data_IF_444279678143
#
_entry.id   IF_444279678143
#
_cell.length_a   1.000
_cell.length_b   1.000
_cell.length_c   1.000
_cell.angle_alpha   90.00
_cell.angle_beta   90.00
_cell.angle_gamma   90.00
#
_symmetry.space_group_name_H-M   'P 1'
#
loop_
_entity.id
_entity.type
_entity.pdbx_description
1 polymer ?
#
# COMPACT_ATOMS: atom_id res chain seq x y z
N UNK A 1 -42.57 35.13 23.44
CA UNK A 1 -41.51 35.31 24.44
C UNK A 1 -40.47 34.53 24.55
N UNK A 2 -39.28 34.40 24.54
CA UNK A 2 -37.87 33.87 24.78
C UNK A 2 -38.18 33.11 26.15
N UNK A 3 -37.99 31.93 26.49
CA UNK A 3 -37.91 31.40 27.74
C UNK A 3 -36.23 30.86 28.17
N UNK A 4 -35.45 31.46 27.28
CA UNK A 4 -33.81 31.39 27.48
C UNK A 4 -33.29 32.33 26.53
N UNK A 5 -32.22 33.02 27.28
CA UNK A 5 -31.15 33.71 26.85
C UNK A 5 -30.73 33.52 25.97
N UNK A 6 -30.32 34.07 24.90
CA UNK A 6 -29.18 33.51 23.78
C UNK A 6 -29.45 34.13 22.36
N UNK A 7 -28.87 33.38 21.67
CA UNK A 7 -28.75 33.58 20.54
C UNK A 7 -29.52 32.98 19.06
N UNK A 8 -30.33 33.53 18.41
CA UNK A 8 -31.47 32.50 17.42
C UNK A 8 -30.68 31.91 16.61
N UNK A 9 -30.07 30.54 16.50
CA UNK A 9 -29.46 30.19 15.78
C UNK A 9 -30.56 29.72 14.56
N UNK A 10 -31.68 29.23 13.91
CA UNK A 10 -32.36 29.14 13.30
C UNK A 10 -34.02 29.52 13.52
N UNK A 11 -34.36 30.17 12.75
CA UNK A 11 -35.62 30.76 12.46
C UNK A 11 -35.90 29.93 11.34
N UNK A 12 -37.18 29.02 11.77
CA UNK A 12 -37.94 27.70 10.99
C UNK A 12 -39.69 28.85 10.51
N UNK A 13 -40.24 29.57 10.95
CA UNK A 13 -41.16 30.25 10.78
C UNK A 13 -40.97 31.68 10.26
N UNK A 14 -42.06 31.84 9.13
CA UNK A 14 -41.94 33.24 9.02
C UNK A 14 -43.94 33.93 9.16
N UNK A 15 -44.24 35.07 8.73
CA UNK A 15 -45.05 35.75 8.97
C UNK A 15 -46.22 34.91 7.59
N UNK A 16 -47.32 34.53 8.23
CA UNK A 16 -48.50 33.66 7.06
C UNK A 16 -48.59 32.56 7.03
N UNK A 17 -47.15 31.85 7.91
CA UNK A 17 -46.81 30.30 7.87
C UNK A 17 -47.96 29.40 8.84
N UNK A 18 -48.45 28.33 8.40
CA UNK A 18 -49.42 27.30 9.04
C UNK A 18 -48.22 26.60 10.27
N UNK A 19 -48.78 26.80 11.99
CA UNK A 19 -47.80 25.89 12.24
C UNK A 19 -48.54 24.50 13.36
N UNK A 20 -48.06 23.82 13.21
CA UNK A 20 -48.91 22.14 13.76
C UNK A 20 -47.75 22.73 15.40
N UNK A 21 -48.79 22.22 16.24
CA UNK A 21 -48.66 21.65 18.00
C UNK A 21 -47.15 20.90 18.01
N UNK A 22 -46.53 21.78 18.54
CA UNK A 22 -45.03 20.68 18.54
C UNK A 22 -43.91 21.25 17.83
N UNK A 23 -44.22 22.29 16.87
CA UNK A 23 -43.31 22.59 15.85
C UNK A 23 -42.61 23.69 16.12
N UNK A 24 -40.88 23.10 15.90
CA UNK A 24 -39.57 24.11 16.32
C UNK A 24 -39.99 25.50 15.81
N UNK A 25 -40.51 26.75 16.40
CA UNK A 25 -40.26 28.08 15.65
C UNK A 25 -39.08 28.38 15.15
N UNK A 26 -38.37 28.72 16.77
CA UNK A 26 -36.61 29.40 16.69
C UNK A 26 -36.02 28.36 17.71
N UNK A 27 -34.73 28.17 16.73
CA UNK A 27 -33.49 27.47 18.01
C UNK A 27 -32.79 28.25 18.85
N UNK A 28 -32.46 28.85 19.90
CA UNK A 28 -31.99 29.08 20.92
C UNK A 28 -31.11 29.20 21.09
N UNK A 29 -29.56 29.29 21.23
CA UNK A 29 -28.76 28.70 21.45
C UNK A 29 -27.68 30.18 22.67
N UNK A 30 -27.22 29.91 24.28
CA UNK A 30 -26.71 30.01 25.17
C UNK A 30 -25.11 29.64 24.56
N UNK A 31 -24.09 30.53 23.59
CA UNK A 31 -22.81 30.31 23.38
C UNK A 31 -21.73 30.94 24.45
N UNK A 32 -22.35 31.97 25.54
CA UNK A 32 -21.33 32.13 26.90
C UNK A 32 -19.84 30.87 26.92
N UNK A 33 -20.57 29.66 26.90
CA UNK A 33 -19.73 28.48 27.01
C UNK A 33 -19.86 27.67 25.86
N UNK A 34 -18.79 26.95 25.33
CA UNK A 34 -18.61 26.47 23.53
C UNK A 34 -17.83 25.27 24.32
N UNK A 35 -18.38 24.25 23.40
CA UNK A 35 -17.55 22.96 22.64
C UNK A 35 -16.68 22.92 21.90
N UNK A 36 -15.70 23.18 22.16
CA UNK A 36 -14.36 22.60 20.95
C UNK A 36 -14.48 21.10 20.98
N UNK A 37 -14.84 20.49 19.66
CA UNK A 37 -14.67 19.05 19.20
C UNK A 37 -13.63 19.20 18.17
N UNK A 38 -12.65 18.16 19.07
CA UNK A 38 -11.18 17.28 18.25
C UNK A 38 -11.40 15.87 17.53
N UNK A 39 -11.32 15.70 16.16
CA UNK A 39 -11.77 14.60 16.35
C UNK A 39 -10.39 13.75 16.37
N UNK A 40 -10.47 12.62 17.07
CA UNK A 40 -9.18 11.74 17.76
C UNK A 40 -8.99 10.72 16.58
N UNK A 41 -8.13 10.09 15.61
CA UNK A 41 -8.51 9.16 14.96
C UNK A 41 -7.96 7.82 15.81
N UNK A 42 -8.51 6.61 15.55
CA UNK A 42 -8.02 5.63 16.25
C UNK A 42 -7.09 5.06 16.91
N UNK A 43 -5.51 5.41 15.54
CA UNK A 43 -4.40 5.49 15.98
C UNK A 43 -3.95 6.01 17.28
N UNK A 44 -4.62 7.05 17.57
CA UNK A 44 -4.14 8.17 18.56
C UNK A 44 -4.70 8.47 19.92
N UNK A 45 -5.79 7.45 19.41
CA UNK A 45 -6.55 7.30 21.22
C UNK A 45 -5.86 6.72 22.42
N UNK A 46 -4.90 6.24 21.96
CA UNK A 46 -4.00 6.05 23.41
C UNK A 46 -3.27 6.96 24.18
N UNK A 47 -2.89 8.22 23.32
CA UNK A 47 -2.12 9.14 23.80
C UNK A 47 -3.00 10.29 23.93
N UNK A 48 -4.27 10.21 24.01
CA UNK A 48 -5.22 11.24 24.38
C UNK A 48 -6.36 10.90 25.43
N UNK A 49 -5.97 11.39 26.85
CA UNK A 49 -6.66 11.35 28.07
C UNK A 49 -7.30 12.77 28.28
N UNK A 50 -8.50 11.76 29.05
CA UNK A 50 -9.31 12.27 30.07
C UNK A 50 -8.32 13.80 30.90
N UNK A 51 -8.34 14.96 30.64
CA UNK A 51 -7.54 16.02 31.76
C UNK A 51 -6.07 16.11 31.22
N UNK A 52 -6.07 15.74 29.77
CA UNK A 52 -4.93 16.66 28.58
C UNK A 52 -5.48 17.90 28.61
N UNK A 53 -4.25 18.63 28.56
CA UNK A 53 -4.01 20.19 28.15
C UNK A 53 -4.33 20.27 26.82
N UNK A 54 -4.83 21.01 26.12
CA UNK A 54 -5.24 21.01 24.59
C UNK A 54 -5.00 23.05 24.66
N UNK A 55 -4.01 23.00 23.73
CA UNK A 55 -3.60 24.72 22.99
C UNK A 55 -3.82 24.42 21.15
N UNK A 56 -5.56 25.40 20.89
CA UNK A 56 -5.48 25.55 19.99
C UNK A 56 -6.09 26.83 19.71
N UNK A 57 -5.84 27.19 18.26
CA UNK A 57 -6.15 27.95 17.45
C UNK A 57 -7.15 27.80 16.32
N UNK A 58 -7.85 29.07 16.14
CA UNK A 58 -8.61 29.15 15.32
C UNK A 58 -8.66 29.88 13.80
N UNK A 59 -8.97 29.65 12.76
CA UNK A 59 -8.66 29.98 11.60
C UNK A 59 -9.00 31.26 11.47
N UNK A 60 -10.39 31.55 11.89
CA UNK A 60 -11.07 33.24 11.58
C UNK A 60 -10.51 33.81 12.84
N UNK A 61 -9.23 33.86 13.57
CA UNK A 61 -9.02 34.77 14.47
C UNK A 61 -7.30 33.96 14.55
N UNK A 62 -6.42 34.48 13.89
CA UNK A 62 -5.13 34.09 13.50
C UNK A 62 -4.38 35.11 14.76
N UNK A 63 -2.97 34.40 15.40
CA UNK A 63 -2.48 35.22 16.26
C UNK A 63 -3.43 34.44 17.37
N UNK A 64 -4.25 34.29 17.79
CA UNK A 64 -4.76 33.96 18.96
C UNK A 64 -4.47 32.31 19.65
N UNK A 65 -4.18 32.43 20.39
CA UNK A 65 -4.17 30.35 21.21
C UNK A 65 -4.62 30.55 22.42
N UNK A 66 -5.48 29.27 22.46
CA UNK A 66 -7.05 29.30 23.18
C UNK A 66 -6.09 28.06 24.05
N UNK A 67 -6.52 27.96 25.52
CA UNK A 67 -6.24 26.98 26.20
C UNK A 67 -7.45 26.28 26.61
N UNK A 68 -7.13 24.86 27.05
CA UNK A 68 -8.71 24.02 27.54
C UNK A 68 -7.92 22.33 28.03
N UNK A 69 -9.05 21.87 28.41
CA UNK A 69 -8.72 20.81 28.69
C UNK A 69 -9.94 19.53 28.57
N UNK A 70 -9.23 18.34 27.75
CA UNK A 70 -10.01 17.40 27.55
C UNK A 70 -11.46 16.96 28.36
N UNK A 71 -12.18 17.35 28.39
CA UNK A 71 -13.50 17.25 29.40
C UNK A 71 -14.01 15.54 29.51
N UNK A 72 -14.18 15.11 28.42
CA UNK A 72 -14.82 14.15 27.97
C UNK A 72 -14.53 13.57 26.28
N UNK A 73 -14.05 12.12 26.11
CA UNK A 73 -13.63 11.36 25.08
C UNK A 73 -14.75 10.37 24.48
N UNK A 74 -15.60 10.62 23.10
CA UNK A 74 -16.95 9.49 22.97
C UNK A 74 -15.93 8.28 23.11
N UNK A 75 -16.78 7.10 23.92
CA UNK A 75 -16.35 6.12 24.28
C UNK A 75 -16.73 5.02 22.82
N UNK A 76 -17.31 5.88 22.10
CA UNK A 76 -17.35 5.13 20.79
C UNK A 76 -16.90 5.58 19.50
N UNK A 77 -16.44 4.94 18.47
CA UNK A 77 -15.32 5.54 17.40
C UNK A 77 -16.70 5.42 15.98
N UNK A 78 -16.98 6.48 15.58
CA UNK A 78 -17.60 6.73 14.71
C UNK A 78 -17.58 6.26 13.33
N UNK A 79 -17.95 4.84 12.86
CA UNK A 79 -17.59 3.83 11.81
C UNK A 79 -17.41 4.57 10.31
N UNK A 80 -17.93 5.48 9.94
CA UNK A 80 -17.91 6.31 8.74
C UNK A 80 -16.34 7.17 8.96
N UNK A 81 -16.14 8.00 9.63
CA UNK A 81 -15.08 8.41 9.97
C UNK A 81 -13.62 8.04 10.69
N UNK A 82 -14.08 6.83 11.34
CA UNK A 82 -12.88 6.13 11.91
C UNK A 82 -12.32 7.30 13.15
N UNK A 83 -12.94 8.51 13.85
CA UNK A 83 -12.65 8.67 14.77
C UNK A 83 -13.58 9.00 15.77
N UNK A 84 -13.37 9.11 16.96
CA UNK A 84 -13.80 9.76 18.34
C UNK A 84 -13.60 11.26 18.51
N UNK A 85 -14.85 11.52 19.19
CA UNK A 85 -14.61 13.31 19.56
C UNK A 85 -14.14 13.41 20.97
N UNK A 86 -13.14 13.62 20.90
CA UNK A 86 -12.90 14.61 22.36
C UNK A 86 -13.27 16.05 22.30
N UNK A 87 -13.60 16.15 23.54
CA UNK A 87 -14.51 17.34 24.06
C UNK A 87 -13.68 18.04 24.59
N UNK A 88 -13.58 19.45 24.46
CA UNK A 88 -13.04 20.78 25.39
C UNK A 88 -13.87 21.57 25.56
N UNK A 89 -14.33 22.13 26.90
CA UNK A 89 -15.27 23.18 27.02
C UNK A 89 -14.40 24.34 27.50
N UNK A 90 -14.98 25.64 26.67
CA UNK A 90 -14.59 26.85 26.76
C UNK A 90 -15.25 27.78 26.76
N UNK A 91 -14.99 28.70 27.99
CA UNK A 91 -15.42 29.85 28.58
C UNK A 91 -14.83 31.01 27.09
N UNK A 92 -16.27 31.36 26.48
CA UNK A 92 -16.19 32.31 25.71
C UNK A 92 -16.36 33.96 26.00
N UNK A 93 -16.08 34.72 26.37
CA UNK A 93 -15.92 36.09 26.83
C UNK A 93 -16.09 36.90 25.75
N UNK A 94 -16.55 37.62 25.68
CA UNK A 94 -17.38 38.63 24.15
C UNK A 94 -17.73 37.64 22.65
N UNK A 95 -18.13 36.40 23.19
CA UNK A 95 -19.41 35.47 22.18
C UNK A 95 -18.16 35.31 21.24
N UNK A 96 -16.87 35.58 20.99
CA UNK A 96 -15.95 35.30 19.90
C UNK A 96 -15.72 33.97 18.95
N UNK A 97 -15.86 33.01 19.79
CA UNK A 97 -15.96 31.77 19.03
C UNK A 97 -17.55 31.44 19.00
N UNK A 98 -17.61 31.23 17.52
CA UNK A 98 -18.70 30.58 17.07
C UNK A 98 -18.53 29.31 16.07
N UNK A 99 -20.23 28.67 17.01
CA UNK A 99 -20.32 27.23 16.51
C UNK A 99 -20.05 27.24 14.85
N UNK A 100 -19.44 25.87 14.34
CA UNK A 100 -19.10 25.23 13.28
C UNK A 100 -17.74 25.76 13.11
N UNK A 101 -17.13 27.00 13.49
CA UNK A 101 -15.71 27.26 13.24
C UNK A 101 -14.78 25.99 13.44
N UNK A 102 -13.46 26.54 12.63
CA UNK A 102 -13.03 24.99 12.31
C UNK A 102 -11.67 25.66 13.01
N UNK A 103 -10.76 24.46 13.99
CA UNK A 103 -9.86 24.90 15.12
C UNK A 103 -8.75 24.22 14.58
N UNK A 104 -8.18 24.43 14.93
CA UNK A 104 -6.61 23.51 14.90
C UNK A 104 -6.21 22.96 16.54
N UNK A 105 -5.89 22.00 17.14
CA UNK A 105 -5.63 21.62 18.49
C UNK A 105 -4.02 21.07 18.46
N UNK A 106 -3.73 20.95 19.97
CA UNK A 106 -2.28 20.61 19.90
C UNK A 106 -2.15 19.46 21.42
N UNK A 107 -2.32 18.35 21.45
CA UNK A 107 -1.95 17.76 22.63
C UNK A 107 -0.86 17.14 22.97
N UNK A 108 -0.03 17.37 24.02
CA UNK A 108 1.50 17.01 24.55
C UNK A 108 1.18 15.58 25.57
N UNK A 109 1.15 14.64 24.91
CA UNK A 109 1.22 13.07 25.65
C UNK A 109 2.58 12.59 26.27
N UNK A 110 2.71 12.30 27.56
CA UNK A 110 4.17 12.13 27.76
C UNK A 110 4.22 10.90 27.83
N UNK A 111 5.13 9.97 27.42
CA UNK A 111 5.53 8.36 27.14
C UNK A 111 5.70 8.32 28.41
N UNK A 112 5.44 6.98 28.61
CA UNK A 112 5.72 6.20 30.10
C UNK A 112 7.40 5.68 30.09
N UNK A 113 7.86 6.57 31.04
CA UNK A 113 9.47 6.44 31.30
C UNK A 113 10.38 5.15 30.91
N UNK A 114 10.48 4.57 29.68
CA UNK A 114 11.44 3.37 29.49
C UNK A 114 12.50 4.05 30.02
N UNK A 115 13.38 3.64 30.77
CA UNK A 115 14.78 4.06 31.30
C UNK A 115 15.91 3.55 30.23
N UNK A 116 15.78 3.31 29.00
CA UNK A 116 16.39 3.53 27.37
C UNK A 116 15.51 3.68 26.34
N UNK A 117 15.18 4.52 25.89
CA UNK A 117 14.68 4.70 24.94
C UNK A 117 16.03 5.32 23.44
N UNK A 118 15.81 5.01 22.86
CA UNK A 118 16.27 5.77 21.46
C UNK A 118 15.87 6.61 20.91
N UNK A 119 16.22 7.70 20.32
CA UNK A 119 15.02 8.41 19.40
C UNK A 119 16.14 9.06 18.25
N UNK A 120 15.44 9.19 17.14
CA UNK A 120 16.13 9.24 16.02
C UNK A 120 15.10 10.61 14.96
N UNK A 121 16.08 11.36 14.52
CA UNK A 121 15.23 12.14 14.11
C UNK A 121 15.02 11.54 12.92
N UNK A 122 13.21 11.92 12.13
CA UNK A 122 12.78 11.62 11.55
C UNK A 122 13.18 11.37 9.72
N UNK A 123 14.65 12.47 9.61
CA UNK A 123 14.99 12.66 8.33
C UNK A 123 16.26 11.19 8.32
N UNK A 124 16.34 10.74 9.56
CA UNK A 124 17.70 9.37 9.51
C UNK A 124 16.93 8.42 8.98
N UNK A 125 15.18 8.13 9.11
CA UNK A 125 14.75 6.73 8.45
C UNK A 125 14.20 6.49 7.49
N UNK A 126 14.61 5.62 7.06
CA UNK A 126 13.92 5.92 5.73
C UNK A 126 13.10 4.40 5.58
N UNK A 127 12.20 4.63 4.82
CA UNK A 127 11.02 3.96 4.98
C UNK A 127 10.79 3.50 3.29
N UNK A 128 10.89 1.84 3.33
CA UNK A 128 10.56 0.53 1.88
C UNK A 128 9.63 0.15 2.19
N UNK A 129 8.21 0.86 1.83
CA UNK A 129 6.95 -0.10 2.45
C UNK A 129 6.94 -0.32 3.66
N UNK A 130 6.89 -1.39 4.28
CA UNK A 130 6.91 -2.49 5.79
C UNK A 130 7.60 -2.14 6.55
N UNK A 131 9.47 -2.00 6.05
CA UNK A 131 10.48 -1.95 6.66
C UNK A 131 10.87 -0.35 7.10
N UNK A 132 11.45 -0.36 8.17
CA UNK A 132 12.37 1.44 8.59
C UNK A 132 13.84 0.88 8.49
N UNK A 133 14.50 1.30 7.62
CA UNK A 133 16.17 1.18 7.65
C UNK A 133 17.15 2.84 8.01
N UNK A 134 18.15 2.72 8.53
CA UNK A 134 18.89 3.77 8.91
C UNK A 134 20.44 3.21 8.94
N UNK A 135 21.01 4.25 8.18
CA UNK A 135 22.78 4.10 7.67
C UNK A 135 23.38 4.78 8.93
N UNK A 136 23.89 3.52 9.50
CA UNK A 136 24.91 3.56 10.43
C UNK A 136 26.43 3.87 10.08
N UNK A 137 27.33 4.72 10.39
CA UNK A 137 28.55 4.68 10.22
C UNK A 137 29.20 3.69 10.31
N UNK A 138 30.00 3.07 9.60
CA UNK A 138 30.90 2.17 10.21
C UNK A 138 32.28 2.48 10.87
N UNK A 139 32.84 2.28 12.40
CA UNK A 139 33.59 2.59 13.16
C UNK A 139 35.02 2.11 12.25
N UNK A 140 35.10 0.79 11.61
CA UNK A 140 36.31 -0.15 11.31
C UNK A 140 36.81 0.37 10.35
N UNK A 141 36.58 1.29 9.46
CA UNK A 141 37.13 1.42 7.83
C UNK A 141 38.05 3.10 8.13
N UNK A 142 39.09 3.26 7.60
CA UNK A 142 39.56 4.16 7.69
C UNK A 142 39.18 5.26 6.75
N UNK A 143 38.41 4.93 5.98
CA UNK A 143 37.41 5.86 5.04
C UNK A 143 35.78 6.40 5.61
N UNK A 144 35.27 7.18 5.84
CA UNK A 144 34.25 7.17 5.87
C UNK A 144 33.21 6.46 5.30
N UNK A 145 32.44 5.31 5.61
CA UNK A 145 31.60 4.04 5.19
C UNK A 145 30.22 3.77 6.22
N UNK A 146 29.21 3.93 5.27
CA UNK A 146 27.60 3.55 6.26
C UNK A 146 27.26 2.00 5.75
N UNK A 147 26.69 1.46 6.83
CA UNK A 147 26.16 0.65 6.92
C UNK A 147 24.34 0.70 7.15
N UNK A 148 23.75 -0.31 6.38
CA UNK A 148 21.94 0.06 6.46
C UNK A 148 21.90 -1.01 7.62
N UNK A 149 21.50 -0.12 8.79
CA UNK A 149 20.88 -1.21 9.38
C UNK A 149 18.93 -1.50 9.21
N UNK A 150 18.20 -2.41 9.50
CA UNK A 150 17.16 -1.96 9.79
C UNK A 150 16.44 -2.13 11.30
N UNK A 151 15.83 -1.13 11.08
CA UNK A 151 15.20 -0.90 12.42
C UNK A 151 13.56 -1.11 12.83
N UNK A 152 12.99 -1.19 13.98
CA UNK A 152 11.70 -1.46 14.56
C UNK A 152 11.10 0.52 15.27
N UNK A 153 10.44 0.72 14.26
CA UNK A 153 10.07 2.21 15.33
C UNK A 153 8.31 1.48 15.97
N UNK A 154 9.56 2.65 17.28
CA UNK A 154 8.17 2.96 17.80
C UNK A 154 7.24 4.14 17.57
N UNK A 155 6.78 4.68 18.36
CA UNK A 155 5.42 5.87 18.03
C UNK A 155 6.10 7.04 17.66
N UNK A 156 5.57 7.80 16.93
CA UNK A 156 6.04 8.86 16.51
C UNK A 156 6.32 10.32 17.61
N UNK A 157 7.22 10.78 17.75
CA UNK A 157 7.60 11.83 18.52
C UNK A 157 7.76 13.34 18.03
N UNK A 158 7.04 14.04 17.67
CA UNK A 158 7.13 15.20 17.16
C UNK A 158 7.70 14.99 16.05
N UNK A 159 9.47 15.59 16.08
CA UNK A 159 10.44 15.36 15.05
C UNK A 159 11.44 14.48 15.14
N UNK A 160 10.72 13.32 15.60
CA UNK A 160 11.22 12.17 15.97
C UNK A 160 10.56 10.83 15.54
N UNK A 161 11.78 9.86 15.87
CA UNK A 161 10.53 8.63 15.81
C UNK A 161 11.65 7.74 17.17
N UNK A 162 10.83 7.09 18.06
CA UNK A 162 11.25 5.79 19.08
C UNK A 162 11.66 5.09 18.04
N UNK A 163 13.46 4.24 18.58
CA UNK A 163 13.52 2.72 18.33
C UNK A 163 13.18 1.94 18.96
N UNK A 164 12.29 0.48 19.06
CA UNK A 164 12.79 -0.53 19.49
C UNK A 164 13.28 -1.69 19.55
N UNK A 165 14.04 -1.57 17.96
CA UNK A 165 15.08 -2.85 17.63
C UNK A 165 15.59 -1.87 16.62
N UNK A 166 17.59 -2.60 16.44
CA UNK A 166 17.76 -2.23 15.55
C UNK A 166 18.74 -1.63 15.64
N UNK A 167 19.09 -0.19 16.88
CA UNK A 167 19.95 0.49 17.08
C UNK A 167 20.48 0.30 18.40
N UNK A 168 21.94 0.53 18.62
CA UNK A 168 22.67 0.51 19.36
C UNK A 168 22.75 2.16 20.67
N UNK A 169 23.31 2.49 21.85
CA UNK A 169 23.55 3.74 22.17
C UNK A 169 24.79 3.94 22.19
N UNK A 170 25.43 4.70 21.05
CA UNK A 170 26.23 5.16 20.75
C UNK A 170 26.67 5.23 19.06
N UNK A 171 25.83 4.23 18.80
CA UNK A 171 24.98 4.48 17.16
C UNK A 171 25.80 6.07 16.80
N UNK A 172 26.39 6.28 15.60
CA UNK A 172 26.61 7.62 15.14
C UNK A 172 25.70 7.18 13.61
N UNK A 173 24.38 7.92 13.45
CA UNK A 173 23.71 7.59 12.19
C UNK A 173 23.98 8.56 11.39
N UNK A 174 23.25 8.87 9.86
CA UNK A 174 22.93 9.88 8.52
C UNK A 174 21.52 10.05 9.14
N UNK A 175 21.94 11.50 9.22
CA UNK A 175 20.32 12.53 9.12
C UNK A 175 20.47 13.35 8.02
N UNK A 176 21.11 13.74 7.12
CA UNK A 176 21.01 14.26 6.02
C UNK A 176 22.12 13.20 4.49
N UNK A 177 21.19 13.69 3.66
CA UNK A 177 21.74 12.95 2.58
C UNK A 177 21.80 11.34 2.46
N UNK A 178 20.66 10.43 3.51
CA UNK A 178 20.42 9.16 3.25
C UNK A 178 19.96 8.51 2.01
N UNK A 179 19.60 9.13 1.30
CA UNK A 179 18.84 8.92 -0.11
C UNK A 179 20.18 8.47 -1.40
N UNK A 180 21.49 9.75 -0.88
CA UNK A 180 22.77 9.51 -1.79
C UNK A 180 23.63 8.40 -0.97
N UNK A 181 23.56 8.18 0.48
CA UNK A 181 24.12 7.19 0.71
C UNK A 181 23.64 5.77 0.43
N UNK A 182 22.43 5.68 0.40
CA UNK A 182 21.30 4.41 -0.63
C UNK A 182 22.01 4.11 -1.93
N UNK A 183 21.75 5.08 -2.58
CA UNK A 183 21.88 5.23 -4.20
C UNK A 183 23.66 4.91 -4.61
N UNK A 184 24.55 5.42 -3.22
CA UNK A 184 26.06 4.67 -3.77
C UNK A 184 26.07 3.70 -3.25
N UNK A 185 25.25 3.28 -1.82
CA UNK A 185 25.30 1.55 -1.76
C UNK A 185 25.34 0.44 -2.75
N UNK A 186 23.74 1.20 -3.11
CA UNK A 186 23.32 0.49 -4.63
C UNK A 186 24.30 0.43 -5.53
N UNK A 187 24.59 1.03 -6.12
CA UNK A 187 25.86 1.33 -7.26
C UNK A 187 27.33 0.33 -6.73
N UNK A 188 27.32 0.51 -5.47
CA UNK A 188 28.95 -0.77 -4.99
C UNK A 188 27.91 -2.24 -4.81
N UNK A 189 26.78 -2.27 -5.04
CA UNK A 189 26.31 -3.61 -4.83
C UNK A 189 26.28 -3.63 -3.26
N UNK A 190 26.19 -3.21 -2.25
CA UNK A 190 26.23 -3.18 -0.71
C UNK A 190 24.72 -2.63 -0.92
N UNK A 191 24.26 -3.79 0.50
CA UNK A 191 23.27 -3.58 1.19
C UNK A 191 21.94 -2.47 1.14
N UNK A 192 21.16 -2.24 0.37
CA UNK A 192 20.49 -1.24 0.46
C UNK A 192 18.69 -1.83 0.53
N UNK A 193 18.22 -0.33 0.24
CA UNK A 193 16.59 -0.37 0.40
C UNK A 193 15.86 -1.11 -0.62
N UNK A 194 16.35 -1.27 -1.96
CA UNK A 194 16.28 -1.87 -3.20
C UNK A 194 17.10 -3.24 -2.99
N UNK A 195 17.82 -3.49 -2.25
CA UNK A 195 18.64 -5.06 -2.09
C UNK A 195 19.24 -5.23 -1.01
N UNK A 196 18.24 -5.92 0.27
CA UNK A 196 18.58 -5.96 1.08
C UNK A 196 19.83 -7.13 1.67
N UNK A 197 20.34 -7.74 0.64
CA UNK A 197 21.55 -8.78 0.49
C UNK A 197 22.60 -7.94 0.10
N UNK A 198 22.43 -6.80 -0.64
CA UNK A 198 23.42 -6.22 -1.71
C UNK A 198 23.45 -7.28 -2.91
N UNK A 199 24.23 -6.85 -4.01
CA UNK A 199 24.00 -7.49 -5.37
C UNK A 199 25.42 -6.83 -6.13
N UNK A 200 25.40 -7.60 -7.42
CA UNK A 200 26.82 -7.25 -8.23
C UNK A 200 26.66 -5.46 -8.54
N UNK A 201 27.50 -4.67 -8.73
CA UNK A 201 27.87 -3.05 -8.43
C UNK A 201 27.27 -2.65 -10.10
N UNK A 202 26.41 -1.61 -10.21
CA UNK A 202 25.97 -1.50 -11.58
C UNK A 202 26.54 -0.54 -12.18
N UNK A 203 27.40 -0.83 -13.02
CA UNK A 203 28.50 -0.12 -13.48
C UNK A 203 28.00 0.33 -15.52
N UNK A 204 27.57 1.54 -15.55
CA UNK A 204 26.91 1.61 -16.53
C UNK A 204 25.76 2.35 -17.06
N UNK A 205 25.33 3.61 -17.83
CA UNK A 205 24.35 3.94 -18.11
C UNK A 205 23.38 3.39 -19.23
N UNK A 206 22.48 3.32 -19.08
CA UNK A 206 21.70 2.74 -20.21
C UNK A 206 20.58 3.43 -19.57
N UNK A 207 20.11 4.61 -20.78
CA UNK A 207 18.41 4.64 -20.81
C UNK A 207 16.62 4.64 -21.21
N UNK A 208 16.12 4.62 -20.01
CA UNK A 208 14.72 3.90 -20.24
C UNK A 208 14.16 3.14 -19.31
N UNK A 209 13.11 3.64 -18.35
CA UNK A 209 12.63 3.67 -17.03
C UNK A 209 12.37 2.01 -17.04
N UNK A 210 12.65 1.66 -15.73
CA UNK A 210 11.51 -0.18 -15.16
C UNK A 210 11.98 0.17 -13.91
N UNK A 211 10.18 0.44 -13.44
CA UNK A 211 9.98 -0.05 -11.91
C UNK A 211 10.01 -1.44 -11.81
N UNK A 212 10.40 -1.88 -10.59
CA UNK A 212 10.89 -3.12 -9.99
C UNK A 212 9.58 -4.16 -10.56
N UNK A 213 9.61 -5.17 -11.56
CA UNK A 213 9.40 -6.49 -11.06
C UNK A 213 10.43 -7.43 -10.50
N UNK A 214 10.36 -7.87 -9.41
CA UNK A 214 11.45 -9.02 -9.61
C UNK A 214 11.65 -10.01 -11.17
N UNK A 215 13.10 -9.53 -11.83
CA UNK A 215 13.29 -9.51 -13.39
C UNK A 215 14.58 -10.99 -12.23
N UNK A 216 14.83 -11.86 -12.38
CA UNK A 216 15.56 -12.72 -11.93
C UNK A 216 16.42 -12.33 -13.69
N UNK A 217 17.23 -11.40 -14.23
CA UNK A 217 18.10 -12.15 -15.04
C UNK A 217 18.26 -12.95 -15.52
N UNK A 218 17.22 -13.62 -16.03
CA UNK A 218 16.95 -14.57 -16.86
C UNK A 218 17.97 -14.46 -18.27
N UNK A 219 19.37 -14.75 -18.56
CA UNK A 219 19.80 -15.25 -20.03
C UNK A 219 18.65 -16.06 -20.95
N UNK A 220 18.67 -14.93 -21.86
CA UNK A 220 17.83 -15.68 -22.86
C UNK A 220 18.11 -16.71 -23.45
N UNK A 221 17.66 -17.35 -22.88
CA UNK A 221 17.63 -19.04 -23.57
C UNK A 221 17.25 -18.73 -24.61
N UNK A 222 17.66 -19.07 -26.38
CA UNK A 222 17.40 -18.94 -27.58
C UNK A 222 17.20 -20.64 -27.50
N UNK A 223 15.79 -20.50 -27.77
CA UNK A 223 15.17 -22.08 -28.64
C UNK A 223 14.97 -22.07 -30.14
N UNK A 224 15.21 -23.10 -30.63
CA UNK A 224 15.05 -23.36 -31.72
C UNK A 224 13.06 -23.17 -32.37
N UNK A 225 12.86 -22.98 -33.56
CA UNK A 225 11.94 -23.09 -34.13
C UNK A 225 10.62 -24.28 -33.72
N UNK A 226 11.12 -25.46 -33.60
CA UNK A 226 10.52 -26.61 -33.49
C UNK A 226 9.78 -26.57 -32.05
N UNK A 227 10.89 -25.97 -30.72
CA UNK A 227 10.56 -25.89 -29.57
C UNK A 227 9.24 -24.47 -29.30
N UNK A 228 9.44 -23.60 -30.13
CA UNK A 228 8.41 -22.59 -30.20
C UNK A 228 6.55 -22.80 -30.59
N UNK A 229 7.46 -23.68 -31.56
CA UNK A 229 5.53 -24.13 -32.57
C UNK A 229 5.37 -25.39 -30.91
N UNK A 230 5.99 -26.05 -30.77
CA UNK A 230 5.43 -26.40 -29.44
C UNK A 230 5.02 -26.36 -28.13
N UNK A 231 5.31 -25.17 -28.25
CA UNK A 231 4.83 -24.16 -26.85
C UNK A 231 3.72 -23.06 -27.23
N UNK A 232 3.55 -22.62 -28.83
CA UNK A 232 2.44 -22.23 -29.10
C UNK A 232 0.74 -22.19 -28.74
N UNK A 233 0.57 -23.85 -28.69
CA UNK A 233 -0.54 -24.14 -28.33
C UNK A 233 -1.07 -24.22 -26.53
N UNK A 234 0.21 -23.82 -26.12
CA UNK A 234 -0.07 -23.79 -24.78
C UNK A 234 -0.24 -22.54 -24.35
N UNK A 235 0.22 -21.72 -25.03
CA UNK A 235 -0.39 -20.13 -24.94
C UNK A 235 -0.96 -19.59 -25.58
N UNK A 236 -1.84 -20.24 -26.23
CA UNK A 236 -3.00 -20.27 -26.95
C UNK A 236 -4.29 -20.57 -26.11
N UNK A 237 -3.60 -21.70 -25.13
CA UNK A 237 -4.73 -22.23 -24.17
C UNK A 237 -4.81 -21.42 -22.98
N UNK A 238 -3.65 -20.73 -22.30
CA UNK A 238 -3.42 -20.01 -21.45
C UNK A 238 -4.53 -18.64 -21.44
N UNK A 239 -4.44 -18.01 -23.08
CA UNK A 239 -5.25 -16.34 -23.35
C UNK A 239 -6.89 -17.12 -23.05
N UNK A 240 -6.98 -18.45 -23.72
CA UNK A 240 -8.47 -18.85 -23.36
C UNK A 240 -8.90 -18.53 -21.55
N UNK A 241 -8.12 -19.19 -21.14
CA UNK A 241 -8.33 -19.22 -19.91
C UNK A 241 -8.39 -17.94 -18.70
N UNK A 242 -7.04 -17.25 -19.04
CA UNK A 242 -7.18 -15.70 -18.52
C UNK A 242 -8.99 -15.17 -19.11
N UNK A 243 -8.86 -15.33 -20.28
CA UNK A 243 -9.99 -14.51 -21.01
C UNK A 243 -11.26 -14.77 -20.00
N UNK A 244 -11.66 -16.44 -20.13
CA UNK A 244 -12.59 -16.90 -19.19
C UNK A 244 -12.52 -16.04 -17.88
N UNK A 245 -11.81 -16.41 -17.13
CA UNK A 245 -11.64 -15.21 -15.90
C UNK A 245 -11.79 -13.96 -15.93
N UNK A 246 -11.61 -12.82 -16.87
CA UNK A 246 -11.74 -11.85 -17.33
C UNK A 246 -13.52 -11.76 -17.36
N UNK A 247 -13.96 -12.49 -18.02
CA UNK A 247 -15.65 -12.58 -18.64
C UNK A 247 -15.93 -13.36 -17.15
N UNK A 248 -15.48 -13.65 -16.03
CA UNK A 248 -16.51 -14.21 -14.80
C UNK A 248 -16.86 -15.72 -14.95
N UNK A 249 -16.40 -16.38 -16.10
CA UNK A 249 -17.29 -17.69 -16.25
C UNK A 249 -16.20 -18.74 -16.05
N UNK A 250 -16.70 -19.22 -15.21
CA UNK A 250 -15.87 -20.46 -14.08
C UNK A 250 -16.55 -21.64 -14.84
N UNK A 251 -17.05 -21.81 -15.54
CA UNK A 251 -16.82 -23.23 -16.34
C UNK A 251 -16.40 -23.20 -17.12
N UNK A 252 -16.36 -22.33 -18.50
CA UNK A 252 -15.15 -22.14 -19.69
C UNK A 252 -13.41 -22.17 -18.85
N UNK A 253 -13.36 -21.51 -17.28
CA UNK A 253 -12.39 -21.32 -16.91
C UNK A 253 -11.77 -22.99 -16.64
N UNK A 254 -12.39 -23.57 -15.59
CA UNK A 254 -12.01 -25.19 -15.72
C UNK A 254 -11.96 -25.83 -16.87
N UNK A 255 -12.82 -25.56 -17.92
CA UNK A 255 -12.46 -26.30 -19.33
C UNK A 255 -11.53 -26.11 -20.15
N UNK A 256 -10.85 -24.61 -20.24
CA UNK A 256 -9.57 -24.18 -20.10
C UNK A 256 -8.33 -24.82 -19.50
N UNK A 257 -8.48 -24.93 -18.58
CA UNK A 257 -7.62 -25.42 -17.50
C UNK A 257 -7.42 -26.60 -18.08
N UNK A 258 -8.26 -27.73 -18.01
CA UNK A 258 -8.50 -28.92 -18.15
C UNK A 258 -7.76 -29.41 -19.90
N UNK A 259 -7.72 -28.04 -20.73
CA UNK A 259 -7.40 -28.20 -22.37
C UNK A 259 -6.48 -27.82 -22.23
N UNK A 260 -5.57 -26.68 -21.25
CA UNK A 260 -3.97 -26.50 -21.29
C UNK A 260 -3.43 -27.54 -20.36
N UNK A 261 -3.74 -28.19 -19.29
CA UNK A 261 -3.15 -29.65 -19.42
C UNK A 261 -3.18 -30.46 -19.93
N UNK A 262 -4.20 -30.90 -20.86
CA UNK A 262 -4.05 -31.73 -21.74
C UNK A 262 -2.78 -31.57 -22.63
N UNK A 263 -2.65 -30.25 -23.15
CA UNK A 263 -1.55 -29.83 -24.18
C UNK A 263 -0.07 -29.67 -23.39
N UNK A 264 -0.03 -29.20 -21.98
CA UNK A 264 0.98 -29.35 -21.32
C UNK A 264 2.07 -30.50 -21.13
N UNK A 265 1.00 -31.80 -20.97
CA UNK A 265 1.54 -33.36 -21.04
C UNK A 265 1.30 -33.75 -22.36
N UNK A 266 0.79 -33.15 -23.85
CA UNK A 266 1.70 -32.81 -24.60
C UNK A 266 3.11 -32.91 -25.14
N UNK A 267 3.54 -31.68 -24.88
CA UNK A 267 4.93 -31.28 -24.97
C UNK A 267 5.83 -31.89 -24.34
N UNK A 268 6.47 -32.52 -25.51
CA UNK A 268 7.71 -33.76 -25.99
C UNK A 268 9.27 -33.55 -24.98
N UNK A 269 9.61 -33.34 -24.05
CA UNK A 269 10.58 -32.73 -22.98
C UNK A 269 11.67 -33.13 -23.76
N UNK A 270 11.41 -34.43 -24.66
CA UNK A 270 13.06 -34.47 -25.44
C UNK A 270 13.57 -33.27 -26.61
N UNK A 271 12.64 -32.78 -26.87
CA UNK A 271 12.71 -31.31 -28.40
C UNK A 271 14.00 -30.36 -27.15
N UNK A 272 13.60 -30.14 -25.94
CA UNK A 272 14.47 -29.22 -25.24
C UNK A 272 16.09 -29.84 -24.71
N UNK A 273 17.10 -29.15 -24.84
CA UNK A 273 18.08 -29.73 -24.41
C UNK A 273 18.72 -28.70 -23.53
N UNK A 274 20.13 -29.14 -22.52
CA UNK A 274 20.82 -28.40 -21.90
C UNK A 274 19.94 -27.63 -20.89
N UNK A 275 20.95 -26.66 -20.95
CA UNK A 275 19.56 -25.88 -19.77
C UNK A 275 18.31 -25.36 -20.05
N UNK A 276 18.31 -25.40 -21.30
CA UNK A 276 16.47 -24.88 -21.41
C UNK A 276 15.64 -26.32 -21.37
N UNK A 277 16.52 -27.45 -21.20
CA UNK A 277 15.45 -28.80 -21.24
C UNK A 277 15.32 -28.81 -19.06
N UNK A 278 16.66 -28.23 -18.46
CA UNK A 278 16.13 -28.26 -16.68
C UNK A 278 15.38 -27.28 -16.23
N UNK A 279 15.19 -25.94 -17.59
CA UNK A 279 14.73 -24.93 -16.98
C UNK A 279 13.06 -25.35 -17.67
N UNK A 280 12.79 -25.96 -18.58
CA UNK A 280 11.08 -26.39 -19.30
C UNK A 280 11.08 -27.57 -18.04
N UNK A 281 11.64 -28.13 -17.39
CA UNK A 281 11.43 -29.54 -16.52
C UNK A 281 10.85 -28.79 -15.10
N UNK A 282 11.28 -27.58 -14.42
CA UNK A 282 11.03 -27.28 -13.33
C UNK A 282 9.67 -26.51 -13.79
N UNK A 283 9.65 -25.45 -14.46
CA UNK A 283 8.56 -24.73 -15.07
C UNK A 283 7.55 -25.87 -15.48
N UNK A 284 7.38 -26.52 -15.98
CA UNK A 284 6.03 -27.33 -16.78
C UNK A 284 6.05 -28.30 -15.39
N UNK A 285 6.48 -28.86 -14.72
CA UNK A 285 6.17 -29.32 -12.93
C UNK A 285 5.82 -28.63 -12.19
N UNK A 286 5.74 -27.09 -12.11
CA UNK A 286 5.07 -26.40 -11.56
C UNK A 286 3.70 -26.01 -11.99
N UNK A 287 3.45 -25.53 -13.40
CA UNK A 287 2.69 -25.49 -14.11
C UNK A 287 1.37 -26.61 -13.59
N UNK A 288 2.17 -27.51 -14.02
CA UNK A 288 1.29 -29.03 -14.16
C UNK A 288 0.74 -29.47 -12.58
N UNK A 289 1.19 -28.98 -11.38
CA UNK A 289 1.03 -28.54 -10.15
C UNK A 289 -0.40 -27.38 -9.90
N UNK A 290 -0.03 -26.45 -10.50
CA UNK A 290 -1.59 -25.01 -10.10
C UNK A 290 -2.66 -25.66 -11.20
N UNK A 291 -1.99 -25.89 -12.10
CA UNK A 291 -3.55 -26.61 -12.76
C UNK A 291 -4.29 -26.94 -12.27
N UNK A 292 -3.79 -28.70 -11.46
CA UNK A 292 -4.57 -29.57 -11.09
C UNK A 292 -5.47 -28.63 -9.84
N UNK A 293 -4.62 -28.11 -9.03
CA UNK A 293 -5.07 -27.13 -8.11
C UNK A 293 -6.36 -26.30 -8.71
N UNK A 294 -5.98 -25.65 -10.02
CA UNK A 294 -7.23 -25.06 -10.87
C UNK A 294 -8.23 -25.62 -11.04
N UNK A 295 -8.31 -26.73 -11.53
CA UNK A 295 -9.41 -27.87 -12.11
C UNK A 295 -10.26 -28.18 -10.81
N UNK A 296 -9.39 -28.48 -9.53
CA UNK A 296 -10.17 -28.74 -8.24
C UNK A 296 -10.89 -27.96 -7.56
N UNK A 297 -10.88 -26.55 -8.15
CA UNK A 297 -11.98 -25.53 -7.61
C UNK A 297 -13.12 -25.74 -7.04
N UNK A 298 -14.08 -24.88 -6.54
CA UNK A 298 -15.40 -25.28 -6.56
C UNK A 298 -16.15 -23.54 -7.33
N UNK A 299 -14.97 -22.42 -7.01
CA UNK A 299 -15.74 -21.41 -7.63
C UNK A 299 -14.92 -20.48 -8.22
N UNK A 300 -15.06 -19.31 -8.75
CA UNK A 300 -14.44 -18.30 -9.60
C UNK A 300 -12.88 -18.06 -8.86
N UNK A 301 -13.35 -17.21 -7.53
CA UNK A 301 -12.69 -16.75 -6.05
C UNK A 301 -11.83 -17.53 -6.29
N UNK A 302 -11.84 -19.03 -6.23
CA UNK A 302 -10.72 -19.68 -5.91
C UNK A 302 -9.73 -20.30 -7.07
N UNK A 303 -10.63 -19.90 -8.36
CA UNK A 303 -9.79 -20.36 -9.26
C UNK A 303 -8.24 -19.57 -10.26
N UNK A 304 -8.94 -17.97 -9.58
CA UNK A 304 -7.99 -17.19 -9.47
C UNK A 304 -6.82 -17.04 -8.37
N UNK A 305 -6.54 -17.97 -7.75
CA UNK A 305 -5.46 -18.16 -6.91
C UNK A 305 -4.45 -19.02 -7.37
N UNK A 306 -4.53 -19.76 -8.08
CA UNK A 306 -3.83 -20.63 -9.03
C UNK A 306 -3.81 -20.51 -10.35
N UNK A 307 -4.26 -19.45 -10.66
CA UNK A 307 -4.22 -18.66 -12.18
C UNK A 307 -2.66 -17.88 -11.97
N UNK A 308 -2.41 -17.21 -10.65
CA UNK A 308 -1.54 -16.38 -10.58
C UNK A 308 -0.31 -17.35 -11.27
N UNK A 309 -0.19 -17.80 -9.90
CA UNK A 309 1.26 -19.06 -10.61
C UNK A 309 1.23 -19.73 -11.81
N UNK A 310 0.52 -19.71 -12.38
CA UNK A 310 0.64 -20.32 -13.65
C UNK A 310 1.15 -19.14 -14.59
N UNK A 311 0.26 -17.82 -14.30
CA UNK A 311 0.58 -16.89 -15.12
C UNK A 311 2.29 -16.79 -14.94
N UNK A 312 2.89 -16.52 -13.88
CA UNK A 312 3.90 -16.49 -13.75
C UNK A 312 4.96 -17.13 -14.33
N UNK A 313 4.33 -18.99 -14.23
CA UNK A 313 5.44 -19.55 -15.42
C UNK A 313 5.33 -18.92 -16.81
N UNK A 314 4.09 -18.64 -17.27
CA UNK A 314 4.37 -18.77 -18.59
C UNK A 314 4.69 -17.18 -18.50
N UNK A 315 4.95 -15.68 -18.24
CA UNK A 315 5.86 -15.47 -17.93
C UNK A 315 7.02 -14.94 -18.22
N UNK A 316 8.01 -16.25 -17.18
CA UNK A 316 9.13 -16.85 -17.06
C UNK A 316 9.32 -17.62 -18.32
N UNK A 317 8.62 -18.39 -18.66
CA UNK A 317 8.58 -19.32 -20.19
C UNK A 317 8.86 -18.39 -21.44
N UNK A 318 8.16 -17.44 -21.72
CA UNK A 318 8.23 -16.08 -22.46
C UNK A 318 8.96 -15.46 -22.38
N UNK A 319 9.83 -15.10 -21.27
CA UNK A 319 10.66 -14.17 -21.70
C UNK A 319 12.23 -14.74 -21.63
N UNK A 320 12.28 -16.28 -21.44
CA UNK A 320 13.36 -16.89 -21.07
C UNK A 320 13.53 -17.44 -22.85
N UNK A 321 12.20 -17.80 -23.51
CA UNK A 321 12.52 -18.59 -25.11
C UNK A 321 12.03 -18.31 -25.62
N UNK A 322 11.73 -16.97 -25.66
CA UNK A 322 10.73 -15.95 -27.03
C UNK A 322 9.70 -16.11 -27.86
N UNK A 323 8.76 -17.09 -27.33
CA UNK A 323 8.35 -18.32 -27.32
C UNK A 323 6.80 -18.08 -28.54
N UNK A 324 6.94 -16.47 -29.16
CA UNK A 324 5.61 -15.98 -29.58
C UNK A 324 6.66 -14.71 -30.92
N UNK A 325 5.65 -14.97 -32.24
CA UNK A 325 6.08 -14.17 -33.15
C UNK A 325 5.04 -12.29 -32.86
N UNK A 326 3.87 -12.50 -32.01
CA UNK A 326 3.40 -11.36 -31.81
C UNK A 326 3.47 -10.66 -30.47
N UNK A 327 3.40 -9.29 -30.65
CA UNK A 327 3.06 -8.36 -29.57
C UNK A 327 2.74 -8.81 -28.16
N UNK A 328 3.47 -9.13 -26.97
CA UNK A 328 2.66 -9.43 -25.95
C UNK A 328 2.50 -8.50 -25.26
N UNK A 329 1.99 -8.20 -24.24
CA UNK A 329 1.90 -7.47 -23.26
C UNK A 329 1.50 -7.92 -22.09
N UNK A 330 2.69 -7.60 -20.86
CA UNK A 330 2.47 -8.31 -19.72
C UNK A 330 2.10 -7.22 -18.72
N UNK A 331 0.53 -7.20 -18.46
CA UNK A 331 -0.15 -6.32 -17.74
C UNK A 331 -0.14 -6.98 -16.21
N UNK A 332 -0.43 -5.74 -14.93
CA UNK A 332 -0.09 -5.65 -13.83
C UNK A 332 -1.28 -5.37 -13.22
N UNK A 333 -1.42 -6.04 -11.98
CA UNK A 333 -2.62 -5.31 -10.90
C UNK A 333 -2.18 -5.82 -9.81
N UNK A 334 -1.72 -3.92 -9.28
CA UNK A 334 -1.00 -3.98 -7.74
C UNK A 334 -2.22 -4.50 -6.40
N UNK A 335 -3.22 -4.66 -7.04
CA UNK A 335 -4.18 -5.07 -5.52
C UNK A 335 -4.16 -6.41 -5.14
N UNK A 336 -3.74 -7.59 -6.17
CA UNK A 336 -4.05 -8.88 -6.00
C UNK A 336 -3.18 -9.26 -4.51
N UNK A 337 -3.70 -10.55 -3.94
CA UNK A 337 -2.64 -10.68 -2.61
C UNK A 337 -2.35 -9.57 -1.50
N UNK A 338 -3.52 -9.03 -1.54
CA UNK A 338 -3.21 -8.04 -0.06
C UNK A 338 -2.34 -6.95 -0.45
N UNK A 339 -2.41 -6.39 -1.98
CA UNK A 339 -1.31 -5.31 -2.12
C UNK A 339 0.31 -6.10 -3.06
N UNK A 340 0.47 -7.29 -2.71
CA UNK A 340 1.89 -7.39 -3.54
C UNK A 340 1.97 -7.55 -4.42
N UNK A 341 0.40 -7.58 -5.75
CA UNK A 341 0.23 -7.04 -6.60
C UNK A 341 0.71 -8.65 -7.63
N UNK A 342 0.19 -8.78 -9.13
CA UNK A 342 0.25 -10.07 -9.79
C UNK A 342 0.54 -9.78 -11.50
N UNK A 343 0.88 -10.64 -11.94
CA UNK A 343 1.27 -10.24 -13.56
C UNK A 343 0.49 -11.21 -14.09
N UNK A 344 0.20 -10.72 -15.35
CA UNK A 344 -0.68 -11.28 -16.37
C UNK A 344 -0.16 -10.60 -17.99
N UNK A 345 0.14 -12.44 -19.10
CA UNK A 345 0.07 -12.22 -20.18
C UNK A 345 -1.22 -11.75 -21.05
N UNK A 346 -1.18 -10.46 -22.21
CA UNK A 346 -1.98 -10.61 -22.55
C UNK A 346 -1.81 -9.97 -24.17
N UNK A 347 -2.38 -10.38 -25.13
CA UNK A 347 -2.77 -10.01 -26.36
C UNK A 347 -2.35 -8.09 -27.27
N UNK A 348 -3.58 -7.22 -26.18
CA UNK A 348 -4.30 -6.10 -26.51
C UNK A 348 -3.35 -5.31 -25.18
N UNK A 349 -2.82 -3.87 -25.51
CA UNK A 349 -2.64 -3.13 -24.34
C UNK A 349 -4.08 -2.36 -23.48
N UNK A 350 -5.38 -3.08 -24.01
CA UNK A 350 -6.16 -2.76 -22.82
C UNK A 350 -6.34 -3.49 -22.18
N UNK A 351 -6.37 -3.18 -20.70
CA UNK A 351 -6.51 -3.96 -19.32
C UNK A 351 -7.64 -4.68 -19.31
N UNK A 352 -7.85 -5.70 -19.09
CA UNK A 352 -8.87 -6.37 -18.56
C UNK A 352 -8.39 -7.70 -17.74
N UNK A 353 -8.46 -7.12 -16.40
CA UNK A 353 -8.03 -7.98 -15.48
C UNK A 353 -9.04 -9.04 -14.94
N UNK A 354 -8.01 -10.25 -15.14
CA UNK A 354 -8.63 -11.76 -14.62
C UNK A 354 -8.34 -12.02 -13.50
N UNK A 355 -8.14 -11.04 -12.26
CA UNK A 355 -7.89 -11.72 -11.15
C UNK A 355 -9.32 -10.91 -10.17
N UNK A 356 -9.93 -10.29 -10.83
CA UNK A 356 -11.20 -9.15 -10.16
C UNK A 356 -12.36 -9.48 -11.28
N UNK A 357 -11.91 -9.37 -12.48
CA UNK A 357 -13.29 -9.64 -13.59
C UNK A 357 -14.12 -8.32 -13.76
N UNK A 358 -15.25 -8.61 -13.93
CA UNK A 358 -16.14 -7.35 -14.01
C UNK A 358 -15.97 -6.22 -12.66
N UNK A 359 -16.29 -6.88 -11.77
CA UNK A 359 -15.82 -6.01 -10.40
C UNK A 359 -14.63 -5.13 -10.31
N UNK A 360 -13.55 -5.63 -11.44
CA UNK A 360 -12.64 -4.61 -11.37
C UNK A 360 -11.85 -4.14 -13.13
N UNK A 361 -12.84 -4.85 -14.05
CA UNK A 361 -12.20 -5.44 -15.49
C UNK A 361 -11.09 -3.87 -15.86
N UNK A 362 -10.89 -2.64 -15.38
CA UNK A 362 -10.04 -1.66 -16.07
C UNK A 362 -8.76 -1.59 -15.40
N UNK A 363 -8.64 -2.12 -14.12
CA UNK A 363 -7.78 -1.68 -13.07
C UNK A 363 -6.77 -2.79 -13.15
N UNK A 364 -5.05 -1.95 -13.47
CA UNK A 364 -4.02 -2.74 -13.40
C UNK A 364 -3.28 -1.43 -15.08
N UNK A 365 -2.04 -1.97 -15.04
CA UNK A 365 -1.17 -0.72 -15.91
C UNK A 365 -0.55 -2.07 -16.78
N UNK A 366 -0.02 -1.64 -17.69
CA UNK A 366 1.25 -2.07 -18.41
C UNK A 366 2.30 -2.11 -18.69
N UNK A 367 2.99 -2.85 -17.84
CA UNK A 367 4.06 -3.51 -16.94
C UNK A 367 5.21 -3.14 -17.85
N UNK A 368 5.18 -3.98 -18.98
CA UNK A 368 6.39 -4.54 -20.23
C UNK A 368 5.46 -4.54 -21.57
N UNK A 369 6.12 -4.35 -22.95
CA UNK A 369 5.88 -4.92 -23.98
C UNK A 369 7.14 -6.49 -24.60
N UNK A 370 6.57 -7.14 -24.96
CA UNK A 370 7.84 -8.25 -25.17
C UNK A 370 7.30 -8.01 -26.74
N UNK A 371 8.61 -8.16 -27.85
CA UNK A 371 7.91 -7.80 -29.27
C UNK A 371 8.63 -8.78 -29.85
#
# INVERSE_FOLDING_TARGET
MADVSGIVTKKNINLGDYIKKGESLYEIADISTVWVLFDVYESDIPWVKKGDKVEFTVRSLPNETFNGEVSFIDPVINSKTRVASARVIIKNPGKRLKPDMFVRGIVKSELEQQEKVIIVPKSAVMWTGERSVVYVKNASSDKVSFLMKMVTLGPSLGDGYLIKEGLEVGDEIATNGTFSIDAAAQLAGKPSMMSPEGGVPVSGHNHGGASHSETMTMEEMSIGQKEKDALSPLFEAYFKLKNNLVNDDFKAGISSAKEMTTILNKVDMKIFKGEAHDFWMKRSDVLSKELKKAISTKEIGELRKPFEEISNQLIMILKSFGAMDKAIYIEHCPMVNNNNGADWLSLESEIKNPYYGEAMLKCGEVKQVIK
#
